data_IF_945641489371
#
_entry.id   IF_945641489371
#
_cell.length_a   1.000
_cell.length_b   1.000
_cell.length_c   1.000
_cell.angle_alpha   90.00
_cell.angle_beta   90.00
_cell.angle_gamma   90.00
#
_symmetry.space_group_name_H-M   'P 1'
#
loop_
_entity.id
_entity.type
_entity.pdbx_description
1 polymer ?
#
# COMPACT_ATOMS: atom_id res chain seq x y z
N UNK A 1 22.01 10.70 -23.46
CA UNK A 1 20.99 9.75 -23.92
C UNK A 1 21.01 8.28 -22.82
N UNK A 2 19.90 7.88 -22.13
CA UNK A 2 20.30 7.00 -21.31
C UNK A 2 19.28 6.00 -21.73
N UNK A 3 20.38 4.82 -20.71
CA UNK A 3 19.98 3.03 -21.05
C UNK A 3 18.76 2.75 -19.80
N UNK A 4 17.40 2.74 -20.22
CA UNK A 4 16.92 2.25 -18.87
C UNK A 4 17.44 0.54 -19.10
N UNK A 5 17.04 0.43 -17.91
CA UNK A 5 17.69 -0.65 -17.16
C UNK A 5 15.60 -1.28 -16.34
N UNK A 6 15.50 -2.49 -16.74
CA UNK A 6 14.19 -2.91 -15.98
C UNK A 6 13.03 -1.89 -16.02
N UNK A 7 12.01 -2.22 -17.10
CA UNK A 7 10.68 -1.48 -16.98
C UNK A 7 10.22 -0.29 -16.33
N UNK A 8 11.51 0.85 -15.74
CA UNK A 8 11.04 1.74 -15.77
C UNK A 8 11.20 3.02 -16.87
N UNK A 9 10.38 4.08 -16.65
CA UNK A 9 10.10 5.45 -17.17
C UNK A 9 11.43 6.20 -16.36
N UNK A 10 12.19 6.73 -17.56
CA UNK A 10 12.90 7.23 -16.72
C UNK A 10 12.41 9.12 -17.69
N UNK A 11 11.96 10.02 -16.84
CA UNK A 11 12.25 11.40 -17.73
C UNK A 11 12.89 12.22 -16.59
N UNK A 12 13.53 13.33 -17.22
CA UNK A 12 14.59 14.30 -16.69
C UNK A 12 15.13 15.50 -17.71
N UNK A 13 15.14 16.73 -17.77
CA UNK A 13 16.17 16.93 -18.50
C UNK A 13 15.81 18.73 -17.82
N UNK A 14 16.35 19.11 -16.66
CA UNK A 14 16.62 20.29 -16.09
C UNK A 14 18.14 20.25 -15.76
N UNK A 15 18.77 21.35 -16.16
CA UNK A 15 19.84 22.26 -15.90
C UNK A 15 19.83 22.76 -14.50
N UNK A 16 20.77 22.93 -13.80
CA UNK A 16 21.06 23.40 -12.88
C UNK A 16 20.33 24.45 -12.00
N UNK A 17 19.81 25.56 -13.01
CA UNK A 17 19.42 26.29 -12.92
C UNK A 17 17.75 25.95 -12.87
N UNK A 18 16.88 25.44 -13.94
CA UNK A 18 15.79 25.06 -13.71
C UNK A 18 15.10 24.56 -12.24
N UNK A 19 16.23 23.19 -11.99
CA UNK A 19 15.72 23.00 -10.92
C UNK A 19 16.17 23.68 -9.53
N UNK A 20 16.57 25.04 -9.71
CA UNK A 20 16.33 25.97 -8.57
C UNK A 20 15.60 27.15 -8.65
N UNK A 21 14.67 26.76 -9.79
CA UNK A 21 13.17 27.58 -10.43
C UNK A 21 12.34 27.01 -10.05
N UNK A 22 12.00 25.74 -10.16
CA UNK A 22 11.09 24.55 -10.14
C UNK A 22 10.79 24.64 -8.56
N UNK A 23 9.28 25.82 -7.90
CA UNK A 23 8.82 25.59 -7.25
C UNK A 23 7.28 25.51 -6.99
N UNK A 24 7.10 24.29 -8.11
CA UNK A 24 5.28 24.25 -8.41
C UNK A 24 5.23 22.93 -8.25
N UNK A 25 6.49 21.59 -8.36
CA UNK A 25 6.56 20.33 -8.30
C UNK A 25 7.17 20.27 -6.79
N UNK A 26 6.74 19.08 -5.75
CA UNK A 26 7.64 18.84 -4.77
C UNK A 26 8.19 17.36 -4.92
N UNK A 27 8.79 16.62 -3.91
CA UNK A 27 9.12 15.30 -3.62
C UNK A 27 8.75 15.00 -1.93
N UNK A 28 7.70 14.87 -1.80
CA UNK A 28 7.32 15.01 -0.14
C UNK A 28 8.02 13.53 0.57
N UNK A 29 9.15 13.24 1.73
CA UNK A 29 9.43 11.92 2.16
C UNK A 29 8.34 11.34 2.57
N UNK A 30 8.42 10.37 2.19
CA UNK A 30 6.97 9.10 2.45
C UNK A 30 7.75 7.44 3.15
N UNK A 31 7.02 7.15 4.30
CA UNK A 31 7.39 5.83 4.26
C UNK A 31 7.24 5.08 3.31
N UNK A 32 8.13 4.70 2.54
CA UNK A 32 7.82 3.10 1.58
C UNK A 32 6.87 2.19 1.82
N UNK A 33 6.91 1.64 3.20
CA UNK A 33 6.18 0.89 3.27
C UNK A 33 4.25 1.39 3.89
N UNK A 34 4.96 1.97 4.57
CA UNK A 34 3.57 2.46 5.19
C UNK A 34 2.50 3.53 4.28
N UNK A 35 3.51 3.91 3.30
CA UNK A 35 2.72 5.04 2.71
C UNK A 35 2.68 6.54 3.12
N UNK A 36 2.43 6.55 4.55
CA UNK A 36 2.30 8.12 5.46
C UNK A 36 3.82 8.84 5.10
N UNK A 37 3.39 9.96 5.12
CA UNK A 37 4.16 11.08 5.31
C UNK A 37 4.62 11.43 6.60
N UNK A 38 5.88 11.84 6.06
CA UNK A 38 6.79 12.18 7.46
C UNK A 38 6.80 13.86 7.68
N UNK A 39 5.83 14.40 8.51
CA UNK A 39 5.47 15.97 8.55
C UNK A 39 7.16 15.99 9.76
N UNK A 40 7.72 17.36 9.72
CA UNK A 40 8.85 17.52 10.45
C UNK A 40 8.41 17.26 12.18
N UNK A 41 8.94 17.37 13.31
CA UNK A 41 8.80 16.95 14.44
C UNK A 41 8.63 18.83 14.55
N UNK A 42 9.36 19.37 14.39
CA UNK A 42 9.43 20.74 15.04
C UNK A 42 8.38 21.86 14.66
N UNK A 43 8.40 21.53 12.95
CA UNK A 43 7.52 22.47 12.35
C UNK A 43 5.72 22.45 11.62
N UNK A 44 6.02 20.85 11.74
CA UNK A 44 4.58 20.28 11.82
C UNK A 44 4.62 20.28 9.82
N UNK A 45 5.26 20.69 9.64
CA UNK A 45 5.56 20.82 7.59
C UNK A 45 6.11 19.79 7.10
N UNK A 46 5.84 18.74 6.09
CA UNK A 46 6.62 18.23 5.59
C UNK A 46 7.59 18.39 4.40
N UNK A 47 8.99 17.01 5.10
CA UNK A 47 9.92 17.58 4.91
C UNK A 47 10.38 17.09 2.61
N UNK A 48 10.74 17.25 2.28
CA UNK A 48 11.46 17.13 1.01
C UNK A 48 12.54 16.00 0.39
N UNK A 49 12.04 14.74 0.02
CA UNK A 49 12.82 13.60 -0.06
C UNK A 49 14.03 13.33 -0.55
N UNK A 50 15.11 13.11 0.19
CA UNK A 50 16.51 13.32 -0.63
C UNK A 50 16.55 12.79 -1.85
N UNK A 51 18.13 13.43 -2.43
CA UNK A 51 18.37 12.40 -3.73
C UNK A 51 18.52 10.88 -2.93
N UNK A 52 18.00 10.32 -4.13
CA UNK A 52 17.69 8.73 -4.00
C UNK A 52 16.86 7.77 -3.01
N UNK A 53 16.23 8.75 -2.29
CA UNK A 53 15.09 8.21 -1.56
C UNK A 53 13.86 8.80 -2.08
N UNK A 54 12.92 7.61 -2.33
CA UNK A 54 11.46 7.37 -2.85
C UNK A 54 10.67 8.67 -2.52
N UNK A 55 9.50 9.67 -3.22
CA UNK A 55 9.14 10.36 -2.36
C UNK A 55 7.52 10.59 -3.03
N UNK A 56 6.48 10.97 -2.43
CA UNK A 56 5.12 11.28 -3.20
C UNK A 56 5.22 13.03 -3.99
N UNK A 57 5.17 12.44 -5.41
CA UNK A 57 5.32 13.67 -6.21
C UNK A 57 3.76 14.87 -5.91
N UNK A 58 3.66 15.86 -5.32
CA UNK A 58 2.80 16.99 -5.33
C UNK A 58 2.92 17.92 -6.29
N UNK A 59 1.91 18.59 -7.10
CA UNK A 59 2.18 19.81 -7.39
C UNK A 59 0.94 20.64 -6.83
N UNK A 60 2.27 22.52 -6.57
CA UNK A 60 1.60 23.81 -6.06
C UNK A 60 0.02 23.74 -6.67
N UNK A 61 -1.47 24.03 -6.21
CA UNK A 61 -2.60 24.38 -6.83
C UNK A 61 -2.10 26.02 -6.86
N UNK A 62 -2.50 27.34 -7.53
CA UNK A 62 -2.48 28.10 -7.35
C UNK A 62 -4.12 28.97 -7.11
N UNK A 63 -4.85 27.67 -6.85
CA UNK A 63 -5.99 28.22 -6.58
C UNK A 63 -7.03 27.39 -5.80
N UNK A 64 -7.43 28.01 -4.45
CA UNK A 64 -7.83 27.89 -3.45
C UNK A 64 -8.65 26.76 -3.07
N UNK A 65 -10.06 26.15 -3.56
CA UNK A 65 -10.67 25.98 -3.27
C UNK A 65 -10.45 24.18 -3.02
N UNK A 66 -9.34 23.97 -4.30
CA UNK A 66 -9.64 22.12 -3.33
C UNK A 66 -8.10 22.66 -2.73
N UNK A 67 -8.02 21.88 -1.71
CA UNK A 67 -6.94 21.71 -1.16
C UNK A 67 -6.96 21.31 0.55
N UNK A 68 -6.07 20.27 1.16
CA UNK A 68 -5.05 20.46 2.31
C UNK A 68 -4.01 21.42 2.57
N UNK A 69 -4.50 21.78 3.89
CA UNK A 69 -3.86 23.08 4.05
C UNK A 69 -2.57 22.65 5.20
N UNK A 70 -1.02 23.21 4.52
CA UNK A 70 -0.26 23.87 5.28
C UNK A 70 1.15 22.54 5.31
N UNK A 71 0.99 22.16 4.18
CA UNK A 71 2.21 21.38 3.22
C UNK A 71 3.81 21.78 3.70
N UNK A 72 3.93 23.30 3.15
CA UNK A 72 5.72 23.46 3.43
C UNK A 72 5.85 24.78 3.98
N UNK A 73 4.79 25.73 3.96
CA UNK A 73 4.54 26.62 4.57
C UNK A 73 3.19 27.22 4.78
N UNK A 74 2.56 28.30 6.01
CA UNK A 74 1.32 28.55 6.25
C UNK A 74 0.25 28.63 5.45
N UNK A 75 -0.33 27.83 4.88
CA UNK A 75 -1.13 29.06 3.57
C UNK A 75 -1.02 28.28 2.21
N UNK A 76 -0.03 27.12 2.37
CA UNK A 76 0.18 26.84 0.94
C UNK A 76 -0.61 25.45 0.73
N UNK A 77 -1.12 25.34 -0.68
CA UNK A 77 -2.04 24.16 -0.97
C UNK A 77 -1.43 23.55 -2.23
N UNK A 78 -1.29 22.36 -1.77
CA UNK A 78 -0.40 20.95 -3.28
C UNK A 78 -1.93 19.81 -3.14
N UNK A 79 -1.67 19.68 -4.80
CA UNK A 79 -2.45 17.98 -5.01
C UNK A 79 -1.22 16.77 -4.82
N UNK A 80 -2.10 16.04 -4.50
CA UNK A 80 -1.07 14.59 -4.44
C UNK A 80 -1.16 13.79 -5.43
N UNK A 81 -0.28 13.90 -6.48
CA UNK A 81 -0.19 13.12 -7.46
C UNK A 81 -0.24 11.36 -7.35
N UNK A 82 -0.26 11.41 -6.15
CA UNK A 82 -0.24 9.78 -5.70
C UNK A 82 0.89 8.83 -6.65
N UNK A 83 2.02 9.44 -7.15
CA UNK A 83 2.86 8.78 -7.71
C UNK A 83 3.74 8.60 -7.03
N UNK A 84 4.54 7.82 -6.67
CA UNK A 84 5.99 7.76 -5.84
C UNK A 84 7.39 7.97 -6.90
N UNK A 85 7.97 8.93 -6.96
CA UNK A 85 9.38 9.36 -7.64
C UNK A 85 10.47 8.96 -6.43
N UNK A 86 11.91 9.10 -7.79
CA UNK A 86 12.86 8.97 -7.30
C UNK A 86 13.57 9.89 -7.77
N UNK A 87 14.30 11.28 -7.25
CA UNK A 87 14.94 11.78 -7.72
C UNK A 87 17.11 11.66 -7.65
N UNK A 88 17.45 11.25 -8.78
CA UNK A 88 19.11 10.63 -8.69
C UNK A 88 19.68 12.08 -8.64
N UNK A 89 20.70 11.81 -8.38
CA UNK A 89 22.07 13.46 -7.69
C UNK A 89 22.14 14.12 -9.24
N UNK A 90 22.18 12.94 -10.41
CA UNK A 90 22.09 13.08 -11.89
C UNK A 90 21.24 13.78 -12.66
N UNK A 91 20.16 14.32 -11.38
CA UNK A 91 19.41 15.38 -12.08
C UNK A 91 17.97 14.27 -12.80
N UNK A 92 18.23 12.99 -13.39
CA UNK A 92 16.83 11.97 -13.61
C UNK A 92 16.27 11.63 -12.01
N UNK A 93 14.64 12.20 -12.97
CA UNK A 93 13.48 11.43 -12.19
C UNK A 93 13.03 9.81 -13.03
N UNK A 94 13.02 9.04 -11.88
CA UNK A 94 12.23 7.89 -12.55
C UNK A 94 10.96 7.53 -11.49
N UNK A 95 9.90 6.50 -12.15
CA UNK A 95 8.85 6.37 -11.57
C UNK A 95 9.40 5.53 -10.04
N UNK A 96 8.74 5.08 -9.26
CA UNK A 96 8.93 4.73 -7.98
C UNK A 96 7.69 3.55 -8.17
N UNK A 97 7.60 2.32 -7.61
CA UNK A 97 5.97 2.28 -7.34
C UNK A 97 5.14 3.29 -6.98
N UNK A 98 4.07 2.85 -7.43
CA UNK A 98 2.28 3.37 -7.48
C UNK A 98 2.07 3.32 -5.97
N UNK A 99 1.71 4.53 -5.59
CA UNK A 99 1.05 4.89 -3.95
C UNK A 99 -0.11 3.96 -3.86
N UNK A 100 -0.23 2.56 -3.08
CA UNK A 100 -1.67 2.45 -2.69
C UNK A 100 -2.16 0.86 -3.37
N UNK A 101 -2.04 0.95 -5.03
CA UNK A 101 -2.94 0.00 -5.41
C UNK A 101 -2.28 -1.37 -5.92
N UNK A 102 -0.97 -1.50 -6.09
CA UNK A 102 -0.22 -2.87 -6.47
C UNK A 102 0.65 -3.44 -5.44
N UNK A 103 0.99 -4.36 -5.30
CA UNK A 103 2.07 -5.43 -4.92
C UNK A 103 2.55 -6.68 -6.14
N UNK A 104 3.77 -6.88 -5.99
CA UNK A 104 4.19 -7.98 -6.29
C UNK A 104 4.47 -9.38 -5.44
N UNK A 105 3.93 -10.54 -6.17
CA UNK A 105 4.17 -11.88 -5.37
C UNK A 105 4.33 -12.87 -6.53
N UNK A 106 5.68 -13.60 -6.20
CA UNK A 106 6.46 -14.67 -6.95
C UNK A 106 6.56 -13.81 -8.25
N UNK A 107 6.62 -12.33 -8.26
CA UNK A 107 6.66 -11.87 -9.98
C UNK A 107 5.37 -11.48 -10.75
N UNK A 108 4.60 -12.19 -10.31
CA UNK A 108 3.10 -11.11 -10.99
C UNK A 108 2.78 -10.16 -9.75
N UNK A 109 2.09 -9.17 -10.50
CA UNK A 109 1.06 -8.17 -10.27
C UNK A 109 0.11 -8.11 -9.91
N UNK A 110 0.11 -7.85 -8.60
CA UNK A 110 -1.42 -8.13 -8.06
C UNK A 110 -1.97 -6.74 -7.86
N UNK A 111 -3.55 -6.04 -8.10
CA UNK A 111 -4.21 -5.17 -8.70
C UNK A 111 -5.08 -5.26 -6.90
N UNK A 112 -5.05 -4.31 -5.72
CA UNK A 112 -5.65 -4.44 -4.76
C UNK A 112 -7.26 -3.87 -4.57
N UNK A 113 -7.24 -3.03 -5.98
CA UNK A 113 -8.80 -2.49 -6.57
C UNK A 113 -9.54 -3.88 -6.91
N UNK A 114 -8.28 -4.69 -7.76
CA UNK A 114 -9.01 -5.72 -8.76
C UNK A 114 -9.39 -6.68 -7.53
N UNK A 115 -8.91 -7.37 -6.86
CA UNK A 115 -9.17 -8.22 -5.23
C UNK A 115 -10.23 -7.62 -4.71
N UNK A 116 -10.23 -6.28 -4.08
CA UNK A 116 -11.11 -5.78 -3.26
C UNK A 116 -13.03 -5.88 -4.38
N UNK A 117 -12.55 -5.65 -5.79
CA UNK A 117 -14.08 -5.66 -6.28
C UNK A 117 -14.07 -7.09 -6.36
N UNK A 118 -13.11 -7.88 -6.57
CA UNK A 118 -13.75 -9.31 -6.17
C UNK A 118 -14.50 -10.06 -4.90
N UNK A 119 -13.84 -9.53 -3.87
CA UNK A 119 -13.91 -10.08 -2.13
C UNK A 119 -15.41 -9.33 -2.47
N UNK A 120 -15.40 -7.87 -2.29
CA UNK A 120 -17.08 -7.17 -1.88
C UNK A 120 -18.07 -7.91 -2.61
N UNK A 121 -18.00 -8.81 -3.78
CA UNK A 121 -18.82 -9.65 -4.68
C UNK A 121 -19.46 -10.59 -3.34
N UNK A 122 -18.65 -11.45 -2.26
CA UNK A 122 -18.65 -12.16 -1.40
C UNK A 122 -19.96 -12.03 -0.46
N UNK A 123 -21.02 -13.15 -0.04
CA UNK A 123 -21.82 -12.68 0.55
C UNK A 123 -21.08 -12.82 1.83
N UNK A 124 -21.09 -12.39 3.38
CA UNK A 124 -21.03 -11.53 4.36
C UNK A 124 -19.86 -10.91 4.82
N UNK A 125 -19.40 -10.33 3.82
CA UNK A 125 -18.05 -9.30 3.87
C UNK A 125 -18.87 -8.28 3.90
N UNK A 126 -18.50 -7.36 4.98
CA UNK A 126 -18.59 -6.10 5.53
C UNK A 126 -17.59 -5.22 5.10
N UNK A 127 -16.20 -5.55 5.27
CA UNK A 127 -15.11 -4.22 4.42
C UNK A 127 -14.11 -5.37 4.55
N UNK A 128 -12.98 -4.50 3.47
CA UNK A 128 -11.70 -5.89 3.37
C UNK A 128 -10.69 -4.68 2.97
N UNK A 129 -9.68 -5.07 3.66
CA UNK A 129 -8.55 -4.23 3.08
C UNK A 129 -7.19 -4.88 2.63
N UNK A 130 -6.46 -5.10 1.60
CA UNK A 130 -5.64 -5.82 0.90
C UNK A 130 -4.47 -5.23 0.74
N UNK A 131 -3.32 -5.44 1.10
CA UNK A 131 -1.81 -5.31 1.20
C UNK A 131 -0.81 -6.15 1.03
N UNK A 132 0.01 -5.92 0.47
CA UNK A 132 1.30 -6.64 0.53
C UNK A 132 2.17 -6.74 2.13
N UNK A 133 2.73 -8.00 2.44
CA UNK A 133 3.06 -8.17 3.26
C UNK A 133 4.76 -9.38 2.98
N UNK A 134 5.61 -8.03 3.81
CA UNK A 134 7.29 -8.88 3.29
C UNK A 134 7.44 -10.47 4.23
N UNK A 135 7.43 -11.27 3.94
CA UNK A 135 7.82 -12.61 4.83
C UNK A 135 9.10 -12.78 4.86
N UNK A 136 9.80 -13.09 5.74
CA UNK A 136 11.46 -13.17 5.72
C UNK A 136 11.71 -14.51 4.65
N UNK A 137 11.11 -15.84 4.66
CA UNK A 137 11.23 -16.99 3.32
C UNK A 137 10.90 -16.52 2.19
N UNK A 138 10.25 -15.74 2.04
CA UNK A 138 9.37 -15.72 0.02
C UNK A 138 10.25 -14.35 -0.29
N UNK A 139 10.79 -14.15 -1.83
CA UNK A 139 10.63 -12.82 -2.45
C UNK A 139 9.37 -12.25 -2.51
N UNK A 140 9.81 -10.83 -2.67
CA UNK A 140 8.65 -10.27 -2.53
C UNK A 140 7.93 -9.92 -1.46
N UNK A 141 6.42 -9.81 -2.05
CA UNK A 141 5.43 -9.30 -0.86
C UNK A 141 4.07 -10.22 -0.97
N UNK A 142 3.81 -11.43 0.08
CA UNK A 142 2.38 -11.99 0.13
C UNK A 142 1.27 -11.32 0.24
N UNK A 143 0.39 -11.54 -0.79
CA UNK A 143 -0.91 -11.27 -0.38
C UNK A 143 -1.71 -11.03 0.41
N UNK A 144 -2.31 -10.17 1.16
CA UNK A 144 -2.45 -10.51 2.88
C UNK A 144 -3.78 -9.49 2.64
N UNK A 145 -4.75 -9.68 3.09
CA UNK A 145 -6.22 -9.42 3.01
C UNK A 145 -6.46 -9.04 4.83
N UNK A 146 -6.94 -8.58 5.67
CA UNK A 146 -7.61 -7.78 6.41
C UNK A 146 -9.42 -7.73 6.03
N UNK A 147 -10.23 -8.25 6.94
CA UNK A 147 -11.58 -8.68 6.59
C UNK A 147 -12.23 -8.70 7.79
N UNK A 148 -13.48 -7.87 7.79
CA UNK A 148 -14.28 -7.71 9.06
C UNK A 148 -15.74 -8.30 7.92
N UNK A 149 -16.31 -9.22 8.34
CA UNK A 149 -17.38 -10.38 8.82
C UNK A 149 -18.55 -9.67 8.93
N UNK A 150 -19.95 -9.53 8.17
CA UNK A 150 -21.11 -8.89 8.87
C UNK A 150 -21.80 -10.02 10.24
N UNK A 151 -21.44 -11.28 9.78
CA UNK A 151 -21.57 -11.88 10.87
C UNK A 151 -20.42 -12.84 11.84
N UNK A 152 -20.03 -13.58 12.62
CA UNK A 152 -18.80 -14.11 13.62
C UNK A 152 -18.54 -15.15 12.77
N UNK A 153 -19.17 -15.49 11.72
CA UNK A 153 -19.15 -17.08 11.22
C UNK A 153 -17.75 -17.36 10.45
N UNK A 154 -16.30 -16.66 11.43
CA UNK A 154 -15.09 -16.88 10.43
C UNK A 154 -14.68 -18.28 9.42
N UNK A 155 -14.75 -19.02 10.46
CA UNK A 155 -14.50 -20.65 9.78
C UNK A 155 -15.44 -20.87 8.89
N UNK A 156 -16.53 -20.48 9.09
CA UNK A 156 -17.26 -21.12 7.82
C UNK A 156 -16.52 -20.27 6.25
N UNK A 157 -16.81 -19.00 6.83
CA UNK A 157 -16.43 -18.29 5.59
C UNK A 157 -15.25 -18.21 5.02
N UNK A 158 -14.15 -18.62 5.70
CA UNK A 158 -13.06 -19.11 5.41
C UNK A 158 -12.34 -20.08 4.60
N UNK A 159 -13.28 -20.89 4.95
CA UNK A 159 -13.94 -22.57 3.71
C UNK A 159 -14.32 -22.50 2.31
N UNK A 160 -15.16 -21.47 2.55
CA UNK A 160 -15.83 -20.78 1.36
C UNK A 160 -15.13 -19.58 0.68
N UNK A 161 -14.06 -18.67 0.81
CA UNK A 161 -13.54 -18.05 0.64
C UNK A 161 -12.62 -17.98 -0.77
N UNK A 162 -12.05 -19.00 -1.13
CA UNK A 162 -11.40 -19.32 -2.07
C UNK A 162 -12.17 -20.21 -3.45
N UNK A 163 -13.13 -20.78 -2.85
CA UNK A 163 -14.15 -21.30 -3.94
C UNK A 163 -14.83 -19.96 -4.46
N UNK A 164 -15.38 -19.28 -3.60
CA UNK A 164 -16.02 -17.42 -3.36
C UNK A 164 -15.27 -16.72 -4.94
N UNK A 165 -13.46 -16.31 -4.44
CA UNK A 165 -13.17 -15.44 -5.18
C UNK A 165 -12.81 -16.81 -6.57
N UNK A 166 -13.09 -17.77 -6.65
CA UNK A 166 -12.77 -18.53 -7.98
C UNK A 166 -13.94 -18.03 -8.62
N UNK A 167 -15.22 -18.12 -8.35
CA UNK A 167 -16.47 -18.23 -8.96
C UNK A 167 -16.88 -16.63 -9.39
N UNK A 168 -16.28 -15.76 -8.60
CA UNK A 168 -15.72 -14.25 -9.33
C UNK A 168 -15.19 -14.25 -10.49
N UNK A 169 -14.17 -15.11 -10.34
CA UNK A 169 -13.42 -14.83 -11.57
C UNK A 169 -12.14 -14.57 -11.29
N UNK A 170 -11.67 -14.20 -9.95
CA UNK A 170 -10.73 -13.89 -10.07
C UNK A 170 -9.14 -14.65 -10.00
N UNK A 171 -8.55 -14.08 -10.57
CA UNK A 171 -7.40 -15.33 -11.07
C UNK A 171 -5.91 -15.94 -9.74
N UNK A 172 -5.96 -17.11 -9.96
CA UNK A 172 -5.55 -17.66 -8.72
C UNK A 172 -4.17 -17.39 -7.89
N UNK A 173 -3.37 -16.40 -8.85
CA UNK A 173 -1.79 -15.64 -8.50
C UNK A 173 -2.49 -14.53 -7.52
N UNK A 174 -3.44 -13.74 -7.62
CA UNK A 174 -4.08 -12.81 -6.90
C UNK A 174 -5.21 -13.12 -5.94
N UNK A 175 -5.36 -14.28 -5.57
CA UNK A 175 -6.05 -15.25 -4.27
C UNK A 175 -4.98 -14.62 -3.24
N UNK A 176 -5.46 -14.04 -1.95
CA UNK A 176 -5.35 -13.47 -0.77
C UNK A 176 -4.28 -15.15 -0.15
N UNK A 177 -3.42 -14.91 0.45
CA UNK A 177 -2.52 -16.07 0.64
C UNK A 177 -2.77 -16.25 2.53
N UNK A 178 -2.85 -14.99 3.09
CA UNK A 178 -2.79 -14.50 4.04
C UNK A 178 -4.26 -13.74 4.82
N UNK A 179 -4.91 -14.30 5.46
CA UNK A 179 -6.13 -13.62 5.69
C UNK A 179 -6.27 -13.55 7.20
N UNK A 180 -6.82 -12.21 7.32
CA UNK A 180 -6.78 -11.68 8.95
C UNK A 180 -8.48 -11.40 9.28
N UNK A 181 -9.16 -11.65 9.91
CA UNK A 181 -10.50 -11.84 10.12
C UNK A 181 -10.38 -11.00 11.73
N UNK A 182 -10.75 -9.96 11.59
CA UNK A 182 -10.80 -8.60 12.33
C UNK A 182 -12.57 -8.10 12.80
N UNK A 183 -13.16 -7.63 13.55
CA UNK A 183 -13.95 -7.33 14.40
C UNK A 183 -14.04 -6.00 13.40
N UNK A 184 -13.66 -4.81 13.48
CA UNK A 184 -13.78 -3.76 12.79
C UNK A 184 -12.59 -3.06 11.92
N UNK A 185 -12.16 -2.48 10.81
CA UNK A 185 -11.54 -1.94 10.16
C UNK A 185 -12.22 -0.60 10.60
N UNK A 186 -11.03 0.55 11.24
CA UNK A 186 -11.81 1.36 11.36
C UNK A 186 -12.17 2.45 10.11
N UNK A 187 -13.70 2.71 9.87
CA UNK A 187 -14.29 3.20 9.20
C UNK A 187 -14.29 4.52 8.40
N UNK A 188 -13.71 5.29 9.59
CA UNK A 188 -13.19 6.44 9.16
C UNK A 188 -12.25 7.03 8.88
N UNK A 189 -11.01 5.88 8.88
CA UNK A 189 -10.26 6.15 8.27
C UNK A 189 -10.38 5.55 6.73
N UNK A 190 -9.30 6.39 6.22
CA UNK A 190 -9.33 6.44 4.59
C UNK A 190 -8.43 5.45 4.18
N UNK A 191 -8.63 4.55 3.37
CA UNK A 191 -8.07 3.08 2.94
C UNK A 191 -6.44 2.96 3.19
N UNK A 192 -5.74 4.19 2.85
CA UNK A 192 -4.65 4.53 3.01
C UNK A 192 -4.04 4.69 4.66
N UNK A 193 -4.88 4.97 5.35
CA UNK A 193 -4.83 4.98 6.69
C UNK A 193 -5.33 3.51 7.58
N UNK A 194 -6.08 2.90 7.16
CA UNK A 194 -6.28 1.64 7.28
C UNK A 194 -4.66 0.83 7.48
N UNK A 195 -4.65 0.45 6.00
CA UNK A 195 -3.38 -0.26 5.47
C UNK A 195 -2.17 0.34 6.56
N UNK A 196 -1.93 1.51 6.44
CA UNK A 196 -0.73 1.99 7.53
C UNK A 196 -0.72 1.10 9.28
N UNK A 197 -2.14 1.50 9.61
CA UNK A 197 -2.10 1.27 10.99
C UNK A 197 -1.73 -0.35 10.65
N UNK A 198 -2.68 -1.02 9.83
CA UNK A 198 -2.48 -2.61 9.67
C UNK A 198 -1.50 -3.44 9.14
N UNK A 199 -0.56 -2.37 8.72
CA UNK A 199 1.25 -3.03 8.27
C UNK A 199 1.72 -2.34 9.97
N UNK A 200 2.00 -2.01 10.46
CA UNK A 200 2.32 -1.37 11.59
C UNK A 200 1.91 -2.43 13.03
N UNK A 201 0.97 -2.87 12.66
CA UNK A 201 0.11 -3.90 13.38
C UNK A 201 1.17 -5.15 13.57
N UNK A 202 1.65 -5.63 11.96
CA UNK A 202 1.88 -6.53 11.82
C UNK A 202 1.01 -8.12 11.30
N UNK A 203 1.67 -9.08 11.61
CA UNK A 203 0.88 -10.24 11.56
C UNK A 203 1.30 -11.35 12.54
N UNK A 204 1.85 -10.71 14.11
CA UNK A 204 2.16 -11.76 15.18
C UNK A 204 0.64 -11.48 15.64
N UNK A 205 0.04 -12.77 15.94
CA UNK A 205 -1.15 -13.08 16.18
C UNK A 205 -0.56 -12.60 18.43
N UNK A 206 0.12 -12.32 18.53
CA UNK A 206 0.10 -11.36 19.76
C UNK A 206 0.15 -9.91 20.13
N UNK A 207 0.42 -9.64 18.86
CA UNK A 207 -0.09 -8.07 18.55
C UNK A 207 -0.97 -7.68 17.83
N UNK A 208 -2.13 -8.62 17.10
CA UNK A 208 -3.33 -8.53 16.69
C UNK A 208 -4.65 -9.14 17.29
N UNK A 209 -5.50 -8.26 17.31
CA UNK A 209 -7.10 -8.74 17.82
C UNK A 209 -7.96 -9.31 16.71
N UNK A 210 -7.60 -10.18 16.25
CA UNK A 210 -8.29 -11.30 15.20
C UNK A 210 -7.72 -12.59 14.94
N UNK A 211 -8.25 -13.48 14.03
CA UNK A 211 -7.95 -14.72 13.84
C UNK A 211 -6.91 -14.77 12.43
N UNK A 212 -5.64 -15.46 12.50
CA UNK A 212 -5.32 -15.59 10.84
C UNK A 212 -5.35 -16.62 10.80
N UNK A 213 -5.14 -16.71 9.23
CA UNK A 213 -5.46 -17.56 8.50
C UNK A 213 -4.46 -17.18 7.11
N UNK A 214 -3.78 -19.30 6.59
CA UNK A 214 -2.89 -19.52 5.46
C UNK A 214 -3.98 -19.76 4.58
N UNK A 215 -3.71 -19.34 3.37
CA UNK A 215 -4.82 -20.25 2.28
C UNK A 215 -3.88 -20.45 1.26
N UNK A 216 -3.77 -21.87 1.69
CA UNK A 216 -3.65 -22.80 -0.31
C UNK A 216 -4.09 -22.98 -0.83
N UNK A 217 -4.91 -22.64 -1.97
CA UNK A 217 -5.82 -23.17 -2.69
C UNK A 217 -7.14 -23.88 -1.93
N UNK A 218 -7.48 -24.62 -1.93
CA UNK A 218 -8.64 -25.11 -0.61
C UNK A 218 -8.34 -25.30 0.43
N UNK A 219 -7.26 -25.42 0.90
CA UNK A 219 -6.71 -25.68 2.17
C UNK A 219 -6.61 -24.16 2.66
N UNK A 220 -7.59 -24.22 3.82
CA UNK A 220 -7.10 -23.05 4.80
C UNK A 220 -6.80 -23.58 5.98
N UNK A 221 -6.00 -23.24 6.45
CA UNK A 221 -4.95 -23.88 8.38
C UNK A 221 -4.98 -22.21 8.59
N UNK A 222 -5.89 -22.25 10.29
CA UNK A 222 -5.46 -21.72 10.79
C UNK A 222 -3.76 -20.88 11.35
N UNK A 223 -3.39 -20.07 11.74
CA UNK A 223 -2.55 -19.55 11.93
C UNK A 223 -2.24 -19.48 13.25
N UNK A 224 -1.65 -20.28 14.32
CA UNK A 224 -1.04 -19.80 15.55
C UNK A 224 0.52 -19.76 15.52
N UNK A 225 0.63 -18.77 16.88
CA UNK A 225 2.62 -18.65 16.96
C UNK A 225 2.82 -20.18 16.56
N UNK A 226 3.07 -21.31 17.05
CA UNK A 226 3.46 -21.97 16.67
C UNK A 226 3.77 -22.43 14.69
N UNK A 227 2.90 -22.33 14.37
CA UNK A 227 2.52 -22.78 12.95
C UNK A 227 3.33 -21.66 12.00
N UNK A 228 3.07 -19.99 12.34
CA UNK A 228 3.93 -19.46 11.67
C UNK A 228 5.52 -19.23 11.48
N UNK A 229 6.01 -19.58 12.95
CA UNK A 229 7.27 -20.34 12.58
C UNK A 229 7.62 -21.05 11.65
N UNK A 230 6.68 -22.05 11.95
CA UNK A 230 7.38 -23.59 10.98
C UNK A 230 6.78 -23.05 9.49
N UNK A 231 6.02 -22.16 9.12
CA UNK A 231 5.75 -21.84 7.58
C UNK A 231 6.57 -20.40 6.76
N UNK A 232 7.14 -19.72 7.63
CA UNK A 232 7.70 -18.40 7.54
C UNK A 232 9.17 -18.30 8.12
#
# INVERSE_FOLDING_TARGET
MGKSAGGTVKAGFYGLIGKFMENVTFLVGTDTLTEEEFPDPKTGFYIEAKPDEPGECIGGIYDREVLIKGDFAKGDCFWHMSNMLVHEPSGWIHSHNRMGDTFRWKGEEISVGEVRDHTSKLPDVQDAVFYGVKLASYDGQADAASITLMSGADEAFMRGLYKGLKKTGLPGYAMPRLVKITKEIDANATFMKAKGELLKKGWDESMTSGKLFWVNGLDCQRLDRNSWSTTF
#
